data_IF_316325660590
#
_entry.id   IF_316325660590
#
_cell.length_a   1.000
_cell.length_b   1.000
_cell.length_c   1.000
_cell.angle_alpha   90.00
_cell.angle_beta   90.00
_cell.angle_gamma   90.00
#
_symmetry.space_group_name_H-M   'P 1'
#
loop_
_entity.id
_entity.type
_entity.pdbx_description
1 polymer ?
#
# COMPACT_ATOMS: atom_id res chain seq x y z
N UNK A 1 -4.73 21.92 -10.94
CA UNK A 1 -4.86 20.82 -10.21
C UNK A 1 -4.61 20.04 -11.00
N UNK A 2 -3.66 18.65 -10.86
CA UNK A 2 -2.40 18.11 -11.87
C UNK A 2 -3.79 17.07 -12.82
N UNK A 3 -3.74 16.85 -13.69
CA UNK A 3 -4.40 16.13 -14.52
C UNK A 3 -4.56 14.40 -13.95
N UNK A 4 -3.36 14.08 -14.02
CA UNK A 4 -3.03 12.89 -13.54
C UNK A 4 -3.72 12.60 -12.18
N UNK A 5 -3.72 13.63 -11.35
CA UNK A 5 -4.65 13.22 -10.02
C UNK A 5 -6.13 12.65 -10.50
N UNK A 6 -6.16 13.20 -11.63
CA UNK A 6 -8.18 13.27 -11.78
C UNK A 6 -8.01 11.56 -12.58
N UNK A 7 -7.02 11.19 -13.21
CA UNK A 7 -6.95 9.63 -14.01
C UNK A 7 -6.96 8.44 -12.63
N UNK A 8 -5.42 9.14 -11.80
CA UNK A 8 -5.46 7.88 -10.88
C UNK A 8 -7.06 8.30 -9.88
N UNK A 9 -7.58 8.34 -9.64
CA UNK A 9 -9.17 9.59 -8.62
C UNK A 9 -9.88 8.29 -9.60
N UNK A 10 -10.48 8.46 -10.58
CA UNK A 10 -11.14 7.88 -11.62
C UNK A 10 -10.69 5.77 -12.01
N UNK A 11 -9.91 5.64 -12.07
CA UNK A 11 -9.24 4.62 -11.69
C UNK A 11 -9.77 3.69 -10.93
N UNK A 12 -9.25 4.23 -9.41
CA UNK A 12 -9.90 4.13 -7.90
C UNK A 12 -11.05 3.82 -7.64
N UNK A 13 -12.14 5.31 -8.10
CA UNK A 13 -13.54 4.91 -7.86
C UNK A 13 -14.38 3.14 -9.01
N UNK A 14 -13.37 3.61 -10.36
CA UNK A 14 -13.79 2.37 -11.21
C UNK A 14 -13.84 0.97 -10.34
N UNK A 15 -12.14 0.47 -10.15
CA UNK A 15 -11.87 -0.55 -8.75
C UNK A 15 -13.00 -0.52 -8.04
N UNK A 16 -13.23 0.60 -7.21
CA UNK A 16 -14.61 0.66 -6.01
C UNK A 16 -15.53 -0.37 -6.71
N UNK A 17 -16.36 0.65 -7.42
CA UNK A 17 -17.84 0.68 -8.59
C UNK A 17 -17.59 -0.99 -8.56
N UNK A 18 -16.44 -0.92 -9.47
CA UNK A 18 -16.69 -3.16 -9.80
C UNK A 18 -16.53 -3.82 -8.82
N UNK A 19 -15.56 -3.88 -7.76
CA UNK A 19 -15.83 -4.37 -6.68
C UNK A 19 -17.26 -4.64 -5.83
N UNK A 20 -17.78 -3.68 -5.31
CA UNK A 20 -19.40 -3.42 -4.97
C UNK A 20 -20.54 -4.08 -5.77
N UNK A 21 -20.28 -3.79 -7.44
CA UNK A 21 -21.31 -4.57 -8.28
C UNK A 21 -20.93 -6.10 -8.20
N UNK A 22 -19.91 -6.97 -8.04
CA UNK A 22 -19.22 -8.21 -7.99
C UNK A 22 -19.56 -8.54 -6.49
N UNK A 23 -19.78 -7.78 -5.34
CA UNK A 23 -19.60 -8.38 -4.19
C UNK A 23 -20.66 -9.71 -4.00
N UNK A 24 -21.63 -10.15 -5.15
CA UNK A 24 -23.04 -11.10 -4.48
C UNK A 24 -22.60 -11.95 -5.76
N UNK A 25 -21.42 -12.07 -6.33
CA UNK A 25 -21.08 -13.56 -6.87
C UNK A 25 -19.88 -14.39 -6.33
N UNK A 26 -19.70 -14.02 -5.56
CA UNK A 26 -18.55 -14.62 -4.97
C UNK A 26 -17.31 -14.82 -5.21
N UNK A 27 -17.25 -14.34 -6.59
CA UNK A 27 -16.02 -14.47 -7.66
C UNK A 27 -16.14 -13.18 -8.64
N UNK A 28 -14.09 -12.93 -8.92
CA UNK A 28 -14.54 -11.26 -9.67
C UNK A 28 -13.34 -12.19 -10.60
N UNK A 29 -13.18 -12.08 -11.76
CA UNK A 29 -12.76 -12.67 -13.04
C UNK A 29 -12.20 -14.07 -12.59
N UNK A 30 -13.10 -15.18 -12.26
CA UNK A 30 -12.55 -16.14 -11.74
C UNK A 30 -11.86 -16.58 -10.74
N UNK A 31 -11.84 -15.70 -10.00
CA UNK A 31 -11.05 -15.51 -8.74
C UNK A 31 -11.52 -15.53 -7.21
N UNK A 32 -11.29 -15.82 -6.61
CA UNK A 32 -12.61 -15.39 -5.00
C UNK A 32 -12.24 -14.07 -5.09
N UNK A 33 -13.39 -13.48 -4.30
CA UNK A 33 -13.22 -12.30 -4.22
C UNK A 33 -11.87 -11.54 -3.08
N UNK A 34 -11.85 -13.06 -1.82
CA UNK A 34 -11.16 -12.19 -0.74
C UNK A 34 -9.49 -12.06 -1.45
N UNK A 35 -9.37 -13.12 -2.44
CA UNK A 35 -7.90 -13.15 -3.02
C UNK A 35 -7.81 -11.88 -3.57
N UNK A 36 -8.87 -11.51 -5.12
CA UNK A 36 -9.17 -10.67 -5.89
C UNK A 36 -8.53 -9.42 -4.94
N UNK A 37 -9.54 -8.83 -3.71
CA UNK A 37 -9.31 -7.78 -3.08
C UNK A 37 -7.67 -8.00 -2.17
N UNK A 38 -7.24 -8.76 -1.84
CA UNK A 38 -5.83 -8.98 -1.45
C UNK A 38 -5.24 -8.39 -2.62
N UNK A 39 -5.10 -9.07 -4.11
CA UNK A 39 -4.27 -8.69 -5.25
C UNK A 39 -4.25 -6.97 -5.31
N UNK A 40 -5.62 -6.82 -4.92
CA UNK A 40 -5.88 -5.25 -5.28
C UNK A 40 -4.93 -3.99 -4.24
N UNK A 41 -5.38 -4.25 -3.06
CA UNK A 41 -4.56 -3.99 -1.98
C UNK A 41 -3.49 -3.92 -2.13
N UNK A 42 -2.52 -5.35 -2.07
CA UNK A 42 -1.16 -5.45 -2.27
C UNK A 42 -0.61 -4.47 -3.65
N UNK A 43 -1.12 -4.64 -4.82
CA UNK A 43 -0.85 -4.26 -6.31
C UNK A 43 -1.29 -2.54 -5.66
N UNK A 44 -2.05 -1.84 -5.31
CA UNK A 44 -2.16 -0.63 -5.08
C UNK A 44 -0.79 0.04 -4.41
N UNK A 45 -0.50 -0.78 -2.89
CA UNK A 45 0.15 -0.47 -2.19
C UNK A 45 1.94 -0.33 -2.73
N UNK A 46 2.24 -1.77 -3.83
CA UNK A 46 3.31 -1.88 -4.48
C UNK A 46 3.22 -0.55 -5.61
N UNK A 47 2.03 -0.19 -6.30
CA UNK A 47 1.95 0.53 -7.19
C UNK A 47 2.39 2.12 -6.72
N UNK A 48 1.95 2.57 -5.74
CA UNK A 48 2.10 4.02 -5.24
C UNK A 48 3.51 4.35 -5.07
N UNK A 49 4.30 3.04 -4.08
CA UNK A 49 5.42 3.10 -3.72
C UNK A 49 6.35 3.01 -4.76
N UNK A 50 6.17 1.86 -5.99
CA UNK A 50 6.88 2.13 -7.45
C UNK A 50 6.77 3.46 -8.24
N UNK A 51 5.66 3.77 -8.07
CA UNK A 51 5.48 5.53 -8.97
C UNK A 51 6.40 6.64 -8.30
N UNK A 52 6.29 6.54 -6.40
CA UNK A 52 6.87 7.57 -6.06
C UNK A 52 8.13 7.61 -6.55
N UNK A 53 8.92 6.29 -6.14
CA UNK A 53 10.29 6.13 -6.83
C UNK A 53 10.56 6.54 -7.84
N UNK A 54 9.91 6.12 -8.96
CA UNK A 54 10.10 6.01 -10.43
C UNK A 54 10.16 7.73 -10.94
N UNK A 55 8.86 8.79 -10.07
CA UNK A 55 8.70 10.07 -10.06
C UNK A 55 10.02 10.87 -9.26
N UNK A 56 10.78 10.15 -8.61
CA UNK A 56 11.31 11.28 -7.79
C UNK A 56 12.60 11.70 -8.68
N UNK A 57 12.90 11.56 -9.50
CA UNK A 57 14.50 11.58 -9.73
C UNK A 57 15.81 11.69 -8.96
N UNK A 58 15.11 11.51 -8.04
CA UNK A 58 16.25 11.40 -7.12
C UNK A 58 17.29 10.11 -6.71
N UNK A 59 18.37 9.98 -6.32
CA UNK A 59 19.22 9.10 -6.26
C UNK A 59 18.58 8.13 -5.27
N UNK A 60 18.28 6.76 -6.18
CA UNK A 60 17.56 5.64 -5.48
C UNK A 60 18.26 5.33 -4.10
N UNK A 61 19.38 5.64 -3.99
CA UNK A 61 20.43 5.22 -2.13
C UNK A 61 19.50 6.17 -1.46
N UNK A 62 19.46 7.56 -1.48
CA UNK A 62 18.84 8.41 -0.49
C UNK A 62 17.56 7.97 -0.07
N UNK A 63 16.68 7.79 -1.22
CA UNK A 63 15.07 7.20 -0.91
C UNK A 63 15.47 5.78 -0.37
N UNK A 64 16.15 4.91 -0.64
CA UNK A 64 16.43 3.50 0.17
C UNK A 64 16.88 3.76 1.36
N UNK A 65 17.81 4.74 1.42
CA UNK A 65 18.15 5.10 3.10
C UNK A 65 17.31 5.85 4.21
N UNK A 66 16.93 6.15 3.05
CA UNK A 66 14.99 7.17 4.03
C UNK A 66 13.81 6.19 4.22
N UNK A 67 13.80 5.22 3.82
CA UNK A 67 12.51 4.34 4.17
C UNK A 67 13.13 3.02 4.75
N UNK A 68 14.85 3.12 4.97
CA UNK A 68 15.41 2.54 5.73
C UNK A 68 15.48 2.99 7.17
N UNK A 69 15.33 3.96 7.40
CA UNK A 69 15.38 4.97 8.57
C UNK A 69 13.91 4.87 9.03
N UNK A 70 13.32 4.92 7.98
CA UNK A 70 11.74 4.88 8.55
C UNK A 70 11.07 3.61 9.08
N UNK A 71 11.94 2.68 8.06
CA UNK A 71 11.84 1.09 8.78
C UNK A 71 12.18 0.19 10.13
N UNK A 72 13.66 0.99 9.91
CA UNK A 72 14.23 0.94 11.55
C UNK A 72 13.47 1.60 13.26
N UNK A 73 12.86 2.68 12.60
CA UNK A 73 12.17 3.48 13.69
C UNK A 73 10.55 2.84 14.12
N UNK A 74 9.92 2.38 12.72
CA UNK A 74 9.09 1.20 13.33
C UNK A 74 9.34 -0.11 14.11
N UNK A 75 10.54 -0.35 13.56
CA UNK A 75 11.26 -1.80 14.62
C UNK A 75 11.62 -1.64 15.79
N UNK A 76 12.18 -0.53 15.98
CA UNK A 76 12.14 0.34 17.63
C UNK A 76 11.02 0.26 18.19
N UNK A 77 9.90 1.35 17.81
CA UNK A 77 8.85 1.30 18.44
C UNK A 77 8.13 0.02 18.94
N UNK A 78 7.67 -0.78 17.96
CA UNK A 78 7.53 -2.81 18.01
C UNK A 78 8.37 -2.90 19.18
N UNK A 79 9.72 -3.43 19.58
CA UNK A 79 10.49 -3.80 20.20
C UNK A 79 9.99 -3.30 21.31
N UNK A 80 10.27 -1.97 20.77
CA UNK A 80 9.83 -1.57 22.82
C UNK A 80 8.27 -1.53 23.36
N UNK A 81 7.00 -1.85 22.43
CA UNK A 81 5.84 -1.77 22.06
C UNK A 81 6.19 -3.56 23.28
N UNK A 82 6.54 -4.32 22.79
CA UNK A 82 6.64 -5.33 22.93
C UNK A 82 7.48 -5.70 24.38
N UNK A 83 8.80 -5.39 24.45
CA UNK A 83 9.56 -5.33 25.56
C UNK A 83 8.80 -4.71 26.36
N UNK A 84 7.67 -3.63 26.85
CA UNK A 84 7.34 -2.56 27.29
C UNK A 84 6.75 -3.68 29.08
N UNK A 85 6.73 -4.73 28.99
CA UNK A 85 6.42 -5.19 30.49
C UNK A 85 7.35 -6.06 30.56
N UNK A 86 8.57 -5.95 30.23
CA UNK A 86 9.86 -6.58 30.68
C UNK A 86 10.63 -5.48 31.46
N UNK A 87 10.37 -4.35 30.41
CA UNK A 87 10.97 -2.87 31.35
C UNK A 87 10.36 -2.27 32.06
N UNK A 88 8.85 -3.12 32.49
CA UNK A 88 8.28 -2.23 33.56
C UNK A 88 7.93 -3.14 35.01
N UNK A 89 8.56 -4.15 34.76
CA UNK A 89 8.95 -4.95 36.44
C UNK A 89 10.25 -4.44 36.68
#
# INVERSE_FOLDING_TARGET
MNRLFWIVMAVIGAGVVLLMLNNSAGHTFGMDNNDFGRLIWVGVLVMVIGASLLRSGRPMGDMARNIGVWAALILVLIAAYQYRYELQD
#
